data_IF_761581004186
#
_entry.id   IF_761581004186
#
_cell.length_a   1.000
_cell.length_b   1.000
_cell.length_c   1.000
_cell.angle_alpha   90.00
_cell.angle_beta   90.00
_cell.angle_gamma   90.00
#
_symmetry.space_group_name_H-M   'P 1'
#
loop_
_entity.id
_entity.type
_entity.pdbx_description
1 polymer ?
#
# COMPACT_ATOMS: atom_id res chain seq x y z
N UNK A 1 -40.06 44.70 30.72
CA UNK A 1 -39.25 43.30 30.83
C UNK A 1 -39.97 42.13 30.37
N UNK A 2 -40.47 42.16 29.27
CA UNK A 2 -39.58 41.53 27.71
C UNK A 2 -39.18 39.78 27.87
N UNK A 3 -39.99 38.90 27.81
CA UNK A 3 -39.84 37.81 26.70
C UNK A 3 -38.99 36.84 27.36
N UNK A 4 -39.29 35.92 28.57
CA UNK A 4 -38.86 34.65 28.97
C UNK A 4 -39.27 33.78 28.45
N UNK A 5 -40.39 33.48 27.60
CA UNK A 5 -41.10 32.58 26.30
C UNK A 5 -40.34 32.13 25.43
N UNK A 6 -40.18 30.61 24.41
CA UNK A 6 -39.46 30.96 23.13
C UNK A 6 -37.58 30.61 23.14
N UNK A 7 -37.06 29.96 24.20
CA UNK A 7 -36.06 29.54 23.52
C UNK A 7 -35.40 28.02 23.86
N UNK A 8 -36.60 27.10 24.66
CA UNK A 8 -36.56 25.66 25.17
C UNK A 8 -36.99 24.98 24.23
N UNK A 9 -37.30 25.43 22.60
CA UNK A 9 -37.89 24.32 21.85
C UNK A 9 -37.43 23.74 20.73
N UNK A 10 -36.19 24.67 20.61
CA UNK A 10 -35.52 24.54 19.11
C UNK A 10 -34.10 23.70 18.69
N UNK A 11 -33.89 22.83 20.20
CA UNK A 11 -32.51 22.18 20.02
C UNK A 11 -32.35 20.93 20.25
N UNK A 12 -33.97 20.21 19.36
CA UNK A 12 -33.59 18.48 19.39
C UNK A 12 -33.81 18.61 18.06
N UNK A 13 -33.93 19.06 16.70
CA UNK A 13 -34.19 18.67 15.12
C UNK A 13 -33.32 18.37 14.24
N UNK A 14 -31.86 19.27 15.23
CA UNK A 14 -30.75 18.67 14.23
C UNK A 14 -29.78 17.76 14.19
N UNK A 15 -30.63 16.63 14.93
CA UNK A 15 -29.38 15.31 15.01
C UNK A 15 -29.53 14.21 14.30
N UNK A 16 -30.91 14.11 13.65
CA UNK A 16 -31.76 12.94 12.77
C UNK A 16 -30.66 13.27 10.69
N UNK A 17 -29.83 14.26 10.64
CA UNK A 17 -29.29 14.61 9.13
C UNK A 17 -27.95 14.59 8.79
N UNK A 18 -27.59 13.72 9.42
CA UNK A 18 -26.22 13.02 9.07
C UNK A 18 -25.58 12.47 9.85
N UNK A 19 -25.15 10.80 8.95
CA UNK A 19 -24.88 10.61 8.03
C UNK A 19 -26.07 9.81 6.96
N UNK A 20 -26.73 9.92 6.22
CA UNK A 20 -27.19 9.03 5.31
C UNK A 20 -25.76 8.59 4.36
N UNK A 21 -25.24 7.87 4.93
CA UNK A 21 -23.47 6.89 4.51
C UNK A 21 -24.39 6.70 2.97
N UNK A 22 -24.44 6.97 1.67
CA UNK A 22 -24.65 6.67 0.25
C UNK A 22 -24.32 5.22 0.41
N UNK A 23 -24.55 4.39 0.32
CA UNK A 23 -24.25 3.47 -0.47
C UNK A 23 -23.71 3.05 -1.72
N UNK A 24 -23.16 4.21 -2.45
CA UNK A 24 -22.34 4.66 -3.21
C UNK A 24 -21.46 3.86 -3.19
N UNK A 25 -21.13 2.76 -3.74
CA UNK A 25 -19.42 1.94 -4.44
C UNK A 25 -18.65 2.02 -3.39
N UNK A 26 -18.72 0.89 -3.07
CA UNK A 26 -17.67 -0.15 -2.12
C UNK A 26 -16.62 -0.61 -3.44
N UNK A 27 -17.17 -0.41 -4.39
CA UNK A 27 -16.12 -0.57 -5.48
C UNK A 27 -14.83 0.47 -5.62
N UNK A 28 -13.77 0.16 -5.19
CA UNK A 28 -12.60 -0.05 -5.11
C UNK A 28 -12.06 1.24 -4.53
N UNK A 29 -12.08 0.58 -2.51
CA UNK A 29 -11.52 1.83 -1.66
C UNK A 29 -10.10 1.28 -1.78
N UNK A 30 -9.68 0.76 -2.53
CA UNK A 30 -8.61 0.40 -2.61
C UNK A 30 -7.34 2.07 -2.65
N UNK A 31 -6.72 1.49 -1.27
CA UNK A 31 -5.16 2.65 -1.79
C UNK A 31 -4.12 2.04 -2.80
N UNK A 32 -4.45 2.92 -4.21
CA UNK A 32 -3.12 3.04 -5.08
C UNK A 32 -1.83 3.21 -4.50
N UNK A 33 -1.47 1.65 -5.03
CA UNK A 33 -0.18 1.37 -4.94
C UNK A 33 0.63 1.69 -6.26
N UNK A 34 0.34 2.24 -7.43
CA UNK A 34 0.86 2.55 -8.44
C UNK A 34 2.02 3.47 -8.34
N UNK A 35 3.01 3.15 -9.13
CA UNK A 35 4.63 3.85 -9.36
C UNK A 35 5.90 2.96 -8.59
N UNK A 36 6.63 3.64 -8.61
CA UNK A 36 8.50 3.35 -8.59
C UNK A 36 8.53 2.62 -7.20
N UNK A 37 9.13 1.58 -6.55
CA UNK A 37 9.21 1.38 -5.21
C UNK A 37 10.58 1.19 -4.89
N UNK A 38 11.46 1.55 -4.31
CA UNK A 38 13.01 0.69 -3.64
C UNK A 38 13.05 0.46 -2.54
N UNK A 39 13.55 -0.66 -2.42
CA UNK A 39 13.97 -1.39 -1.70
C UNK A 39 14.38 -0.64 -0.29
N UNK A 40 14.08 -0.65 0.92
CA UNK A 40 14.62 0.16 2.01
C UNK A 40 15.90 -0.89 2.70
N UNK A 41 16.63 -0.23 4.57
CA UNK A 41 17.61 -1.80 4.74
C UNK A 41 16.73 -1.99 5.55
N UNK A 42 15.49 -1.63 6.30
CA UNK A 42 14.45 -1.92 7.04
C UNK A 42 12.97 -1.74 7.57
N UNK A 43 12.20 -2.07 7.80
CA UNK A 43 10.83 -2.00 7.93
C UNK A 43 10.67 -0.53 8.75
N UNK A 44 11.55 -0.50 9.69
CA UNK A 44 11.20 0.21 11.13
C UNK A 44 12.35 1.46 11.07
N UNK A 45 13.44 1.91 10.18
CA UNK A 45 13.83 2.82 10.01
C UNK A 45 14.23 3.45 8.73
N UNK A 46 13.76 2.92 8.14
CA UNK A 46 13.68 2.86 6.01
C UNK A 46 14.83 3.21 5.94
N UNK A 47 14.85 4.25 5.01
CA UNK A 47 16.54 4.61 4.37
C UNK A 47 17.08 3.63 2.61
N UNK A 48 16.76 4.12 1.63
CA UNK A 48 16.76 3.62 0.49
C UNK A 48 18.31 2.45 0.53
N UNK A 49 17.96 0.98 -0.04
CA UNK A 49 18.64 0.21 -0.10
C UNK A 49 18.38 -0.53 -1.68
N UNK A 50 19.65 0.25 -2.48
CA UNK A 50 18.97 -0.08 -4.16
C UNK A 50 19.40 -1.04 -4.51
N UNK A 51 19.22 -2.38 -4.18
CA UNK A 51 19.32 -3.87 -4.75
C UNK A 51 17.74 -4.37 -5.08
N UNK A 52 17.01 -4.54 -4.75
CA UNK A 52 15.86 -4.47 -5.37
C UNK A 52 14.75 -3.25 -5.66
N UNK A 53 14.12 -3.25 -6.77
CA UNK A 53 13.13 -2.14 -6.78
C UNK A 53 11.72 -3.18 -7.40
N UNK A 54 10.24 -1.95 -7.04
CA UNK A 54 9.20 -2.81 -7.26
C UNK A 54 8.38 -1.93 -8.68
N UNK A 55 8.18 -1.92 -9.97
CA UNK A 55 6.89 -1.07 -10.56
C UNK A 55 5.43 -1.94 -10.39
N UNK A 56 4.32 -1.16 -10.08
CA UNK A 56 3.22 -1.27 -10.11
C UNK A 56 2.27 -0.16 -10.62
N UNK A 57 1.75 -0.99 -11.51
CA UNK A 57 0.44 -0.51 -12.36
C UNK A 57 -0.68 -1.02 -12.53
N UNK A 58 -1.95 -0.56 -11.98
CA UNK A 58 -3.18 -1.06 -11.34
C UNK A 58 -2.83 -2.58 -10.47
N UNK A 59 -2.78 -3.58 -10.72
CA UNK A 59 -3.32 -4.71 -10.37
C UNK A 59 -1.62 -5.48 -10.58
N UNK A 60 -0.59 -5.13 -11.51
CA UNK A 60 0.23 -5.39 -12.17
C UNK A 60 1.34 -5.62 -11.06
N UNK A 61 2.15 -6.38 -10.65
CA UNK A 61 3.33 -6.21 -9.65
C UNK A 61 5.12 -6.20 -11.12
N UNK A 62 5.84 -5.89 -10.81
CA UNK A 62 6.88 -6.48 -11.55
C UNK A 62 8.07 -6.06 -10.55
N UNK A 63 8.61 -7.41 -9.92
CA UNK A 63 10.28 -6.85 -9.00
C UNK A 63 11.51 -7.50 -9.93
N UNK A 64 12.33 -6.54 -9.35
CA UNK A 64 13.67 -6.30 -9.86
C UNK A 64 14.54 -6.39 -8.95
N UNK A 65 15.36 -7.76 -8.58
CA UNK A 65 16.23 -7.64 -7.89
C UNK A 65 17.45 -7.86 -7.75
N UNK A 66 18.67 -7.69 -7.58
CA UNK A 66 20.43 -7.71 -7.82
C UNK A 66 20.63 -9.57 -7.00
N UNK A 67 20.75 -9.93 -7.69
CA UNK A 67 21.22 -11.04 -7.64
C UNK A 67 22.84 -11.23 -6.87
N UNK A 68 23.18 -12.16 -5.88
CA UNK A 68 24.98 -12.03 -5.95
C UNK A 68 25.64 -12.51 -7.22
N UNK A 69 26.61 -11.91 -7.76
CA UNK A 69 27.18 -11.26 -8.75
C UNK A 69 27.10 -10.55 -9.30
N UNK A 70 25.90 -9.44 -9.11
CA UNK A 70 25.41 -8.46 -9.49
C UNK A 70 24.46 -7.92 -11.08
N UNK A 71 23.98 -9.83 -10.89
CA UNK A 71 23.01 -9.24 -11.77
C UNK A 71 21.76 -8.96 -11.72
N UNK A 72 20.65 -8.61 -12.43
CA UNK A 72 19.25 -8.56 -11.84
C UNK A 72 18.13 -9.59 -12.67
N UNK A 73 17.57 -10.09 -11.69
CA UNK A 73 16.85 -11.13 -12.06
C UNK A 73 14.91 -10.04 -12.04
N UNK A 74 14.20 -10.10 -12.89
CA UNK A 74 12.66 -9.70 -13.11
C UNK A 74 11.96 -11.00 -13.08
N UNK A 75 11.10 -10.23 -11.72
CA UNK A 75 10.08 -10.80 -12.12
C UNK A 75 8.52 -10.62 -12.33
N UNK A 76 7.70 -10.95 -12.39
CA UNK A 76 6.71 -10.21 -12.76
C UNK A 76 5.05 -11.02 -11.62
N UNK A 77 4.08 -10.42 -11.82
CA UNK A 77 2.80 -10.72 -10.51
C UNK A 77 1.67 -9.79 -10.36
N UNK A 78 0.96 -10.13 -9.91
CA UNK A 78 -0.60 -9.66 -9.87
C UNK A 78 -0.78 -9.56 -8.30
N UNK A 79 -1.18 -8.35 -7.96
CA UNK A 79 -1.56 -7.95 -6.90
C UNK A 79 -3.12 -8.18 -6.45
N UNK A 80 -3.48 -9.08 -5.40
CA UNK A 80 -5.17 -9.13 -5.27
C UNK A 80 -5.13 -8.63 -3.46
N UNK A 81 -6.07 -7.74 -3.55
CA UNK A 81 -6.93 -7.88 -1.94
C UNK A 81 -6.91 -8.96 -1.39
N UNK A 82 -6.16 -8.85 0.34
CA UNK A 82 -6.57 -10.05 1.05
C UNK A 82 -7.78 -9.27 1.66
N UNK A 83 -8.47 -10.17 2.01
CA UNK A 83 -9.60 -9.97 3.77
C UNK A 83 -9.37 -8.99 4.56
N UNK A 84 -8.51 -8.54 4.76
CA UNK A 84 -7.67 -7.23 5.77
C UNK A 84 -7.55 -6.26 4.84
N UNK A 85 -8.10 -4.62 5.12
CA UNK A 85 -7.73 -3.46 4.71
C UNK A 85 -6.25 -3.15 4.35
N UNK A 86 -5.39 -3.06 3.62
CA UNK A 86 -4.22 -2.84 3.65
C UNK A 86 -3.45 -3.81 3.46
N UNK A 87 -3.53 -5.11 3.47
CA UNK A 87 -3.26 -6.56 3.19
C UNK A 87 -3.72 -6.97 1.97
N UNK A 88 -2.79 -7.22 1.43
CA UNK A 88 -2.54 -8.17 -0.05
C UNK A 88 -2.28 -9.46 -0.14
N UNK A 89 -1.82 -10.41 -1.34
CA UNK A 89 -1.29 -11.06 -1.76
C UNK A 89 -0.98 -10.56 -3.28
N UNK A 90 0.39 -10.82 -3.37
CA UNK A 90 1.08 -11.18 -4.83
C UNK A 90 1.22 -12.56 -5.65
N UNK A 91 0.63 -13.05 -6.80
CA UNK A 91 0.87 -14.10 -7.30
C UNK A 91 1.41 -13.61 -8.14
N UNK A 92 2.94 -14.49 -8.05
CA UNK A 92 3.96 -14.51 -9.04
C UNK A 92 4.13 -15.24 -10.44
N UNK A 93 4.25 -15.07 -11.48
CA UNK A 93 4.24 -15.60 -12.69
C UNK A 93 4.99 -17.30 -12.48
N UNK A 94 6.01 -17.43 -11.11
CA UNK A 94 6.59 -18.66 -11.19
C UNK A 94 5.59 -19.91 -10.30
N UNK A 95 4.74 -19.02 -9.78
CA UNK A 95 3.70 -20.09 -9.10
C UNK A 95 3.70 -19.54 -7.28
N UNK A 96 4.93 -18.55 -7.21
CA UNK A 96 5.25 -18.39 -5.57
C UNK A 96 4.01 -17.40 -5.49
N UNK A 97 3.52 -17.17 -4.15
CA UNK A 97 2.61 -16.36 -3.24
C UNK A 97 3.04 -15.55 -2.27
N UNK A 98 2.95 -14.74 -2.24
CA UNK A 98 3.61 -13.76 -1.13
C UNK A 98 2.31 -12.78 -0.51
N UNK A 99 2.59 -12.63 1.31
CA UNK A 99 1.88 -11.78 1.07
C UNK A 99 2.05 -9.92 1.58
N UNK A 100 1.68 -9.34 0.96
CA UNK A 100 2.30 -7.75 1.36
C UNK A 100 1.04 -7.16 2.22
N UNK A 101 1.92 -6.04 2.86
CA UNK A 101 0.88 -4.65 3.49
C UNK A 101 1.29 -2.99 3.03
N UNK A 102 0.42 -2.24 3.23
CA UNK A 102 0.77 -0.93 3.11
C UNK A 102 -0.87 -0.59 3.72
N UNK A 103 -0.06 0.67 4.49
CA UNK A 103 0.65 1.26 4.93
C UNK A 103 1.53 0.50 5.99
N UNK A 104 2.82 0.29 6.30
CA UNK A 104 3.64 -0.14 7.53
C UNK A 104 4.20 0.98 7.97
N UNK A 105 3.90 0.95 9.36
CA UNK A 105 4.40 1.87 10.03
C UNK A 105 4.59 3.46 9.92
N UNK A 106 5.01 4.29 10.57
CA UNK A 106 4.86 6.12 10.69
C UNK A 106 5.36 6.38 8.95
N UNK A 107 6.20 5.82 8.53
CA UNK A 107 7.33 5.78 7.29
C UNK A 107 6.28 5.62 5.98
N UNK A 108 4.87 4.76 6.37
CA UNK A 108 4.02 4.17 5.24
C UNK A 108 4.85 2.97 4.10
N UNK A 109 5.41 2.91 4.52
CA UNK A 109 6.23 1.40 3.60
C UNK A 109 5.37 0.67 3.48
N UNK A 110 5.80 -0.02 2.04
CA UNK A 110 4.75 -1.46 1.32
C UNK A 110 5.83 -2.21 1.96
N UNK A 111 4.59 -2.93 3.05
CA UNK A 111 5.75 -4.86 2.62
C UNK A 111 5.53 -5.84 1.99
N UNK A 112 6.64 -6.21 1.51
CA UNK A 112 6.48 -8.25 1.18
C UNK A 112 6.72 -8.94 2.05
N UNK A 113 6.32 -9.98 2.25
CA UNK A 113 6.75 -10.92 3.61
C UNK A 113 6.74 -12.65 2.86
N UNK A 114 7.77 -12.67 2.81
CA UNK A 114 7.85 -14.14 2.51
C UNK A 114 7.30 -15.00 3.60
N UNK A 115 5.87 -16.11 2.79
CA UNK A 115 5.75 -17.21 4.02
C UNK A 115 6.49 -18.15 4.24
N UNK A 116 6.98 -18.21 3.54
CA UNK A 116 8.43 -19.62 3.45
C UNK A 116 9.34 -19.08 5.36
N UNK A 117 9.66 -18.29 4.94
CA UNK A 117 10.99 -17.95 5.92
C UNK A 117 10.73 -16.84 6.79
N UNK A 118 9.49 -16.06 6.72
CA UNK A 118 8.86 -15.65 7.79
C UNK A 118 9.90 -13.77 7.51
N UNK A 119 10.76 -13.95 6.39
CA UNK A 119 11.39 -12.40 6.49
C UNK A 119 10.44 -11.58 5.77
N UNK A 120 10.72 -10.32 5.91
CA UNK A 120 10.35 -8.92 4.90
C UNK A 120 11.16 -8.03 4.93
N UNK A 121 10.76 -7.89 3.43
CA UNK A 121 10.98 -6.55 2.63
C UNK A 121 10.16 -5.17 2.84
N UNK A 122 10.97 -4.32 2.90
CA UNK A 122 10.12 -3.12 2.82
C UNK A 122 10.86 -2.40 1.71
N UNK A 123 9.59 -1.42 1.00
CA UNK A 123 10.24 -0.62 0.08
C UNK A 123 8.97 0.89 0.06
N UNK A 124 9.68 1.97 0.04
CA UNK A 124 9.63 3.64 -0.10
C UNK A 124 9.18 4.21 -1.84
N UNK A 125 8.53 4.78 -2.04
CA UNK A 125 8.66 5.82 -3.10
C UNK A 125 9.63 6.59 -3.23
N UNK A 126 10.57 6.67 -3.84
CA UNK A 126 11.47 7.69 -3.61
C UNK A 126 12.39 7.66 -5.83
N UNK A 127 12.13 9.16 -5.89
CA UNK A 127 12.30 9.57 -7.38
C UNK A 127 14.13 9.64 -7.30
N UNK A 128 14.51 9.74 -6.14
CA UNK A 128 15.75 9.96 -6.26
C UNK A 128 16.94 8.23 -6.45
N UNK A 129 16.35 7.16 -6.11
CA UNK A 129 16.61 6.00 -6.44
C UNK A 129 15.69 5.04 -7.62
N UNK A 130 15.58 5.90 -9.26
CA UNK A 130 15.19 4.99 -10.04
C UNK A 130 15.58 3.79 -10.00
N UNK A 131 14.69 2.94 -10.59
CA UNK A 131 15.26 1.05 -10.88
C UNK A 131 16.64 1.35 -11.96
N UNK A 132 17.25 0.31 -11.44
CA UNK A 132 18.75 0.09 -12.38
C UNK A 132 18.29 0.09 -13.95
N UNK A 133 19.08 0.30 -14.81
CA UNK A 133 19.01 0.60 -16.04
C UNK A 133 18.40 -0.89 -16.86
N UNK A 134 19.08 -1.99 -15.66
CA UNK A 134 18.84 -3.55 -16.06
C UNK A 134 18.15 -3.93 -15.94
N UNK A 135 16.70 -3.29 -15.00
CA UNK A 135 15.68 -3.45 -15.00
C UNK A 135 14.82 -3.98 -15.82
N UNK A 136 13.81 -4.53 -16.65
CA UNK A 136 13.50 -4.69 -17.43
C UNK A 136 12.06 -5.24 -16.60
N UNK A 137 11.56 -3.89 -16.17
CA UNK A 137 10.23 -3.51 -15.75
C UNK A 137 9.62 -3.13 -17.56
#
# INVERSE_FOLDING_TARGET
MKRLGILAAIFTILMLAGCKEKAGDLKDSRINLDGKWVQVANCAEGGPNPVAWLEIESNNIRSCVQQPGGTYNTFKGTIRPSDTYGNYKIDWSNGYQQNASYPVGVLKLLSLIDPSIQSTQCYTQNPSYPPNSQCQF
#
